data_IF_674097060315
#
_entry.id   IF_674097060315
#
_cell.length_a   1.000
_cell.length_b   1.000
_cell.length_c   1.000
_cell.angle_alpha   90.00
_cell.angle_beta   90.00
_cell.angle_gamma   90.00
#
_symmetry.space_group_name_H-M   'P 1'
#
loop_
_entity.id
_entity.type
_entity.pdbx_description
1 polymer ?
#
# COMPACT_ATOMS: atom_id res chain seq x y z
N UNK A 1 6.82 -0.89 5.58
CA UNK A 1 6.42 -0.21 4.05
C UNK A 1 5.02 -0.72 4.34
N UNK A 2 3.93 -0.06 3.49
CA UNK A 2 2.73 -0.58 3.46
C UNK A 2 2.35 -0.52 1.78
N UNK A 3 1.44 -1.48 1.27
CA UNK A 3 0.63 -1.29 -0.38
C UNK A 3 -0.79 -1.29 0.05
N UNK A 4 -1.15 -0.43 -0.77
CA UNK A 4 -2.63 -0.31 -1.08
C UNK A 4 -3.21 -0.78 -2.61
N UNK A 5 -4.37 -1.30 -2.54
CA UNK A 5 -4.93 -1.19 -4.45
C UNK A 5 -6.56 -0.29 -3.88
N UNK A 6 -6.07 0.67 -4.75
CA UNK A 6 -7.36 1.91 -4.99
C UNK A 6 -8.29 0.53 -6.19
N UNK A 7 -9.07 0.77 -6.12
CA UNK A 7 -10.13 -0.32 -7.65
C UNK A 7 -10.55 0.98 -8.36
N UNK A 8 -10.70 1.79 -7.67
CA UNK A 8 -11.68 3.32 -8.39
C UNK A 8 -10.83 3.42 -9.00
N UNK A 9 -9.32 3.99 -8.65
CA UNK A 9 -8.72 4.74 -9.45
C UNK A 9 -7.38 3.47 -10.20
N UNK A 10 -7.81 2.45 -10.48
CA UNK A 10 -6.88 1.22 -10.57
C UNK A 10 -5.40 1.71 -10.27
N UNK A 11 -5.06 2.38 -8.76
CA UNK A 11 -3.71 2.35 -8.45
C UNK A 11 -3.38 1.21 -7.44
N UNK A 12 -2.18 1.24 -7.26
CA UNK A 12 -1.36 0.73 -6.56
C UNK A 12 -0.85 1.86 -5.78
N UNK A 13 -1.14 1.94 -4.19
CA UNK A 13 -0.34 3.51 -3.79
C UNK A 13 0.89 2.40 -2.64
N UNK A 14 1.94 2.68 -2.61
CA UNK A 14 2.75 2.61 -1.85
C UNK A 14 3.99 3.62 -1.04
N UNK A 15 3.36 3.25 0.06
CA UNK A 15 3.78 4.49 1.47
C UNK A 15 5.23 3.44 2.13
N UNK A 16 6.12 4.13 1.95
CA UNK A 16 7.48 4.23 3.01
C UNK A 16 7.79 5.07 3.62
N UNK A 17 8.69 4.74 4.83
CA UNK A 17 9.67 5.58 5.48
C UNK A 17 11.05 5.50 4.49
N UNK A 18 11.41 7.03 4.54
CA UNK A 18 13.34 6.92 4.05
C UNK A 18 13.71 8.35 4.91
N UNK A 19 15.09 7.90 5.70
CA UNK A 19 15.61 8.99 5.91
C UNK A 19 15.69 10.00 5.43
N UNK A 20 15.65 11.21 5.81
CA UNK A 20 15.51 13.00 5.52
C UNK A 20 16.62 13.64 6.59
N UNK A 21 17.59 14.28 6.18
CA UNK A 21 18.29 15.19 6.70
C UNK A 21 17.69 16.64 6.72
N UNK A 22 17.20 17.01 7.98
CA UNK A 22 16.57 18.62 8.26
C UNK A 22 17.55 19.39 8.99
N UNK A 23 17.85 20.48 8.64
CA UNK A 23 18.32 21.45 9.71
C UNK A 23 17.39 22.03 10.56
N UNK A 24 17.50 21.85 12.07
CA UNK A 24 16.75 22.45 13.28
C UNK A 24 18.01 23.34 13.70
N UNK A 25 17.19 23.70 14.51
CA UNK A 25 18.11 25.06 15.33
C UNK A 25 19.58 24.74 14.91
N UNK A 26 19.99 25.34 13.86
CA UNK A 26 21.36 25.29 13.59
C UNK A 26 22.17 23.44 13.31
N UNK A 27 21.51 22.53 13.95
CA UNK A 27 21.57 21.11 14.17
C UNK A 27 21.17 20.05 12.78
N UNK A 28 22.29 19.27 12.32
CA UNK A 28 21.24 18.37 10.98
C UNK A 28 21.32 17.37 12.17
N UNK A 29 19.67 17.14 11.91
CA UNK A 29 18.11 16.03 12.32
C UNK A 29 18.40 14.78 11.36
N UNK A 30 18.45 13.97 11.84
CA UNK A 30 17.99 12.64 10.60
C UNK A 30 16.40 12.13 11.15
N UNK A 31 15.35 12.65 9.89
CA UNK A 31 14.25 12.28 10.62
C UNK A 31 13.56 10.68 9.83
N UNK A 32 12.59 10.12 9.96
CA UNK A 32 12.02 9.31 8.80
C UNK A 32 10.54 10.16 8.32
N UNK A 33 11.27 10.31 7.26
CA UNK A 33 10.06 11.31 6.45
C UNK A 33 9.33 10.57 5.47
N UNK A 34 7.61 10.19 5.53
CA UNK A 34 6.99 9.15 4.73
C UNK A 34 7.12 9.78 3.15
N UNK A 35 6.87 8.89 2.44
CA UNK A 35 6.82 8.93 0.96
C UNK A 35 5.63 7.96 0.64
N UNK A 36 5.31 8.76 -0.79
CA UNK A 36 3.76 7.94 -1.22
C UNK A 36 4.94 7.87 -2.59
N UNK A 37 4.45 6.60 -3.83
CA UNK A 37 4.47 6.14 -4.90
C UNK A 37 3.05 5.99 -5.17
N UNK A 38 2.75 6.02 -6.68
CA UNK A 38 1.59 5.28 -7.02
C UNK A 38 1.68 4.54 -8.64
N UNK A 39 1.35 3.34 -8.83
CA UNK A 39 1.67 2.53 -10.00
C UNK A 39 0.24 2.28 -10.53
N UNK A 40 0.08 2.89 -11.48
CA UNK A 40 -1.45 2.33 -12.36
C UNK A 40 -1.23 1.38 -12.80
N UNK A 41 -2.54 0.08 -12.82
CA UNK A 41 -2.74 -1.05 -12.81
C UNK A 41 -4.40 -1.15 -13.81
N UNK A 42 -3.97 -2.10 -14.75
CA UNK A 42 -5.00 -2.19 -15.32
C UNK A 42 -5.89 -3.13 -15.32
N UNK A 43 -7.28 -3.27 -15.51
CA UNK A 43 -7.99 -3.70 -15.04
C UNK A 43 -7.53 -5.77 -15.11
N UNK A 44 -6.53 -5.87 -15.70
CA UNK A 44 -6.14 -7.41 -16.53
C UNK A 44 -5.10 -7.52 -14.88
N UNK A 45 -5.02 -6.62 -14.09
CA UNK A 45 -3.59 -6.65 -13.19
C UNK A 45 -2.16 -6.27 -13.95
N UNK A 46 -2.01 -5.59 -14.68
CA UNK A 46 -0.59 -5.03 -15.78
C UNK A 46 -0.46 -4.14 -15.22
N UNK A 47 0.57 -3.76 -14.70
CA UNK A 47 1.42 -2.69 -14.10
C UNK A 47 1.94 -1.68 -15.29
N UNK A 48 1.56 -0.22 -15.09
CA UNK A 48 2.38 0.73 -16.09
C UNK A 48 3.72 0.53 -15.47
N UNK A 49 4.54 0.26 -16.39
CA UNK A 49 6.04 0.72 -16.39
C UNK A 49 6.74 1.68 -16.17
N UNK A 50 6.49 2.81 -16.86
CA UNK A 50 6.67 4.00 -16.40
C UNK A 50 6.49 4.30 -15.01
N UNK A 51 4.89 4.28 -13.88
CA UNK A 51 5.15 4.87 -12.35
C UNK A 51 5.77 3.39 -11.86
N UNK A 52 6.01 2.31 -12.34
CA UNK A 52 6.55 1.77 -11.44
C UNK A 52 8.65 1.54 -11.50
N UNK A 53 8.78 1.79 -12.80
CA UNK A 53 10.12 2.35 -12.63
C UNK A 53 10.64 3.48 -11.58
N UNK A 54 10.10 4.42 -11.97
CA UNK A 54 10.08 5.58 -10.72
C UNK A 54 9.65 4.71 -9.19
N UNK A 55 9.05 3.77 -8.73
CA UNK A 55 9.42 3.94 -7.02
C UNK A 55 9.68 2.42 -6.95
N UNK A 56 10.57 1.73 -7.58
CA UNK A 56 10.55 -0.02 -7.87
C UNK A 56 11.94 0.32 -6.62
N UNK A 57 12.91 0.87 -6.51
CA UNK A 57 13.76 1.04 -5.88
C UNK A 57 13.69 1.08 -4.59
N UNK A 58 14.96 0.07 -3.77
CA UNK A 58 15.36 -0.11 -2.18
C UNK A 58 14.07 -1.32 -1.33
N UNK A 59 13.98 -2.39 -2.59
CA UNK A 59 13.16 -2.89 -2.08
C UNK A 59 11.94 -3.43 -2.74
N UNK A 60 11.04 -1.76 -2.88
CA UNK A 60 9.61 -1.26 -3.47
C UNK A 60 8.92 -2.09 -4.50
N UNK A 61 10.30 -2.31 -5.56
CA UNK A 61 9.63 -2.98 -6.89
C UNK A 61 9.15 -4.61 -6.69
N UNK A 62 10.32 -5.06 -5.73
CA UNK A 62 9.64 -6.74 -5.40
C UNK A 62 8.31 -6.76 -4.58
N UNK A 63 8.01 -6.00 -3.75
CA UNK A 63 6.77 -5.60 -3.00
C UNK A 63 5.65 -5.58 -3.89
N UNK A 64 5.96 -4.31 -4.72
CA UNK A 64 4.44 -3.60 -5.70
C UNK A 64 4.24 -5.48 -6.38
N UNK A 65 5.68 -5.75 -6.72
CA UNK A 65 5.34 -7.05 -7.58
C UNK A 65 4.53 -8.13 -7.09
N UNK A 66 4.96 -8.48 -5.61
CA UNK A 66 4.27 -9.83 -4.96
C UNK A 66 2.93 -9.30 -4.16
N UNK A 67 2.51 -7.97 -4.11
CA UNK A 67 1.23 -7.74 -4.09
C UNK A 67 0.39 -7.99 -5.32
N UNK A 68 0.87 -7.26 -6.49
CA UNK A 68 0.07 -7.59 -8.21
C UNK A 68 -0.31 -9.03 -7.96
N UNK A 69 0.75 -9.97 -7.81
CA UNK A 69 0.56 -11.56 -7.49
C UNK A 69 -0.29 -11.85 -6.44
N UNK A 70 -0.36 -11.02 -5.98
CA UNK A 70 -1.27 -11.91 -4.20
C UNK A 70 -3.16 -11.07 -4.74
N UNK A 71 -2.92 -10.08 -5.30
CA UNK A 71 -4.00 -9.50 -6.07
C UNK A 71 -4.98 -10.37 -7.52
N UNK A 72 -3.90 -11.17 -7.91
CA UNK A 72 -4.39 -12.08 -8.96
C UNK A 72 -4.76 -13.07 -8.18
N UNK A 73 -3.89 -13.70 -7.55
CA UNK A 73 -4.48 -15.14 -6.91
C UNK A 73 -6.10 -14.99 -6.32
N UNK A 74 -6.00 -13.84 -5.58
CA UNK A 74 -6.86 -13.47 -4.73
C UNK A 74 -8.49 -12.96 -6.00
N UNK A 75 -8.33 -12.96 -7.10
CA UNK A 75 -9.38 -12.93 -8.07
C UNK A 75 -9.68 -10.91 -8.35
N UNK A 76 -9.14 -10.10 -7.35
CA UNK A 76 -9.78 -8.83 -7.26
C UNK A 76 -9.30 -8.43 -8.74
N UNK A 77 -9.44 -8.57 -9.71
CA UNK A 77 -9.06 -8.23 -11.16
C UNK A 77 -10.01 -9.22 -12.42
N UNK A 78 -10.65 -9.78 -11.35
CA UNK A 78 -12.36 -10.27 -12.04
C UNK A 78 -13.55 -9.58 -11.91
N UNK A 79 -14.18 -9.66 -13.15
CA UNK A 79 -15.82 -9.00 -13.09
C UNK A 79 -16.27 -9.29 -11.84
N UNK A 80 -16.46 -10.48 -11.23
CA UNK A 80 -17.30 -10.88 -10.12
C UNK A 80 -16.60 -10.60 -8.84
N UNK A 81 -15.81 -9.92 -8.80
CA UNK A 81 -15.17 -9.86 -7.70
C UNK A 81 -16.01 -8.96 -6.42
N UNK A 82 -16.09 -9.11 -5.52
CA UNK A 82 -16.84 -8.94 -4.75
C UNK A 82 -15.51 -8.15 -3.65
N UNK A 83 -16.00 -6.89 -3.20
CA UNK A 83 -15.12 -6.61 -2.30
C UNK A 83 -15.59 -7.28 -0.97
N UNK A 84 -14.11 -8.05 -0.22
CA UNK A 84 -14.19 -8.36 1.05
C UNK A 84 -14.78 -7.63 2.11
N UNK A 85 -15.46 -7.76 3.66
CA UNK A 85 -15.40 -7.16 4.26
C UNK A 85 -13.64 -7.12 5.19
N UNK A 86 -14.03 -5.50 5.91
CA UNK A 86 -12.89 -5.25 7.04
C UNK A 86 -12.33 -5.97 7.92
N UNK A 87 -11.03 -7.19 7.87
CA UNK A 87 -10.71 -8.28 8.61
C UNK A 87 -10.95 -7.80 10.16
N UNK A 88 -10.73 -6.09 10.28
CA UNK A 88 -10.92 -5.78 11.77
C UNK A 88 -12.15 -5.77 12.20
N UNK A 89 -12.97 -4.44 11.49
CA UNK A 89 -14.36 -4.48 12.26
C UNK A 89 -15.80 -5.11 11.76
N UNK A 90 -15.30 -5.89 10.06
CA UNK A 90 -16.33 -5.77 9.52
C UNK A 90 -17.31 -5.57 8.40
N UNK A 91 -16.58 -4.23 8.83
CA UNK A 91 -17.62 -3.22 8.05
C UNK A 91 -17.23 -3.46 6.39
N UNK A 92 -17.68 -3.35 5.82
CA UNK A 92 -17.97 -3.23 3.92
C UNK A 92 -17.68 -2.10 3.15
N UNK A 93 -17.51 -0.72 3.69
CA UNK A 93 -17.74 0.34 3.09
C UNK A 93 -16.15 0.83 2.87
N UNK A 94 -15.57 1.21 1.84
CA UNK A 94 -14.61 1.43 1.34
C UNK A 94 -13.12 0.68 1.58
N UNK A 95 -13.40 -0.85 1.63
CA UNK A 95 -12.60 -1.66 1.79
C UNK A 95 -11.81 -1.84 0.48
N UNK A 96 -10.26 -1.98 0.76
CA UNK A 96 -9.21 -1.89 -0.17
C UNK A 96 -8.50 -3.11 0.47
N UNK A 97 -7.83 -3.32 -0.18
CA UNK A 97 -6.68 -4.61 -0.68
C UNK A 97 -5.49 -3.84 0.11
N UNK A 98 -4.92 -4.49 0.84
CA UNK A 98 -3.49 -4.19 1.54
C UNK A 98 -3.03 -5.39 1.82
N UNK A 99 -1.16 -4.91 1.53
CA UNK A 99 -0.01 -5.72 1.66
C UNK A 99 1.01 -5.74 2.03
N UNK A 100 1.17 -6.27 3.58
CA UNK A 100 2.11 -6.04 4.11
C UNK A 100 3.47 -6.79 3.63
N UNK A 101 4.85 -6.48 2.89
CA UNK A 101 6.10 -6.90 2.42
C UNK A 101 6.72 -7.87 2.99
N UNK A 102 6.88 -7.33 4.78
CA UNK A 102 7.61 -8.00 5.35
C UNK A 102 6.85 -9.94 5.96
N UNK A 103 5.44 -9.67 5.73
CA UNK A 103 4.98 -10.73 6.13
C UNK A 103 4.14 -11.61 4.94
N UNK A 104 4.36 -11.04 4.03
CA UNK A 104 3.67 -11.06 2.52
C UNK A 104 2.21 -11.64 2.98
N UNK A 105 1.55 -10.73 4.15
CA UNK A 105 -0.13 -10.92 4.14
C UNK A 105 -0.88 -9.87 3.28
N UNK A 106 -1.44 -10.25 2.40
CA UNK A 106 -2.49 -9.74 2.22
C UNK A 106 -3.74 -9.70 3.06
N UNK A 107 -4.37 -8.33 3.01
CA UNK A 107 -5.10 -8.18 3.88
C UNK A 107 -6.91 -7.09 3.22
N UNK A 108 -7.87 -7.16 4.22
CA UNK A 108 -8.78 -6.38 3.37
C UNK A 108 -9.37 -5.67 4.24
N UNK A 109 -8.81 -3.83 4.40
CA UNK A 109 -9.42 -3.06 5.77
C UNK A 109 -10.18 -1.50 4.73
N UNK A 110 -10.63 -0.82 6.03
CA UNK A 110 -11.44 -0.11 5.67
C UNK A 110 -10.98 1.06 5.89
N UNK A 111 -10.70 2.53 5.33
CA UNK A 111 -10.38 3.60 5.43
C UNK A 111 -9.33 3.53 6.94
N UNK A 112 -10.37 3.31 7.85
CA UNK A 112 -9.85 3.38 9.42
C UNK A 112 -8.96 2.43 9.76
N UNK A 113 -8.84 1.43 9.45
CA UNK A 113 -8.08 0.07 9.65
C UNK A 113 -6.36 0.26 8.87
N UNK A 114 -6.61 0.75 7.72
CA UNK A 114 -5.57 0.90 6.51
C UNK A 114 -4.75 1.47 6.88
N UNK A 115 -4.59 2.19 8.34
CA UNK A 115 -3.66 2.81 8.77
C UNK A 115 -2.77 1.75 9.75
N UNK A 116 -3.17 0.85 10.15
CA UNK A 116 -2.97 -0.50 11.40
C UNK A 116 -1.62 -0.97 10.47
N UNK A 117 -1.88 -1.09 9.07
CA UNK A 117 -0.50 -1.85 8.20
C UNK A 117 0.61 -0.94 7.92
N UNK A 118 0.79 0.14 8.22
CA UNK A 118 1.66 1.04 8.36
C UNK A 118 2.82 1.51 9.80
N UNK A 119 2.00 0.60 10.84
CA UNK A 119 2.67 0.72 11.73
C UNK A 119 2.31 1.88 12.19
N UNK A 120 1.61 2.71 12.50
CA UNK A 120 0.77 4.18 12.55
C UNK A 120 -0.32 3.63 13.62
N UNK A 121 0.25 2.43 15.42
CA UNK A 121 -0.75 2.95 16.10
C UNK A 121 -0.94 3.95 16.59
N UNK A 122 -2.17 4.94 15.91
CA UNK A 122 -3.29 5.67 16.65
C UNK A 122 -3.83 4.88 18.09
N UNK A 123 -3.01 4.82 19.16
CA UNK A 123 -3.64 4.88 20.16
C UNK A 123 -4.39 5.65 20.28
N UNK A 124 -5.74 5.97 20.09
CA UNK A 124 -7.30 6.71 20.67
C UNK A 124 -7.29 6.24 21.83
N UNK A 125 -6.68 7.13 23.22
CA UNK A 125 -7.56 6.97 23.84
C UNK A 125 -8.62 7.41 24.49
#
# INVERSE_FOLDING_TARGET
MTLLYDRERGRICCRWKEPATMRFQGREVVINRQRTGSVRVSELGTMNKRDFATIRKGGRGKAVSQFVKALQRSGVFTKDYAPEVCEICGGSRGVRACFHPETHRLAWLCPEHDTVLSGQQTVAA
#
